data_IF_951011718868
#
_entry.id   IF_951011718868
#
_cell.length_a   1.000
_cell.length_b   1.000
_cell.length_c   1.000
_cell.angle_alpha   90.00
_cell.angle_beta   90.00
_cell.angle_gamma   90.00
#
_symmetry.space_group_name_H-M   'P 1'
#
loop_
_entity.id
_entity.type
_entity.pdbx_description
1 polymer ?
#
# COMPACT_ATOMS: atom_id res chain seq x y z
N UNK A 1 40.23 40.11 -39.59
CA UNK A 1 39.27 39.55 -38.47
C UNK A 1 38.71 38.41 -38.74
N UNK A 2 39.14 37.28 -38.70
CA UNK A 2 38.46 35.97 -39.49
C UNK A 2 37.69 35.36 -38.10
N UNK A 3 36.55 35.03 -37.79
CA UNK A 3 35.92 34.38 -36.71
C UNK A 3 36.04 32.66 -36.79
N UNK A 4 36.25 32.46 -36.85
CA UNK A 4 36.08 30.87 -36.79
C UNK A 4 35.30 30.24 -36.06
N UNK A 5 33.85 29.71 -36.51
CA UNK A 5 32.61 29.05 -36.46
C UNK A 5 33.18 27.95 -34.99
N UNK A 6 33.28 27.77 -34.18
CA UNK A 6 33.24 27.10 -33.65
C UNK A 6 32.17 25.46 -33.88
N UNK A 7 32.51 24.48 -34.31
CA UNK A 7 31.83 23.26 -34.02
C UNK A 7 30.71 23.04 -33.45
N UNK A 8 28.88 23.15 -33.25
CA UNK A 8 28.57 22.46 -32.70
C UNK A 8 28.49 20.98 -31.95
N UNK A 9 28.16 21.48 -30.54
CA UNK A 9 28.00 20.03 -29.42
C UNK A 9 27.34 18.66 -29.90
N UNK A 10 27.94 18.18 -30.75
CA UNK A 10 27.44 16.27 -30.93
C UNK A 10 27.28 16.19 -29.85
N UNK A 11 25.67 16.06 -30.18
CA UNK A 11 24.93 15.58 -29.16
C UNK A 11 24.88 13.89 -29.41
N UNK A 12 25.72 13.33 -28.52
CA UNK A 12 25.56 11.73 -28.32
C UNK A 12 24.02 11.10 -28.32
N UNK A 13 23.92 10.61 -28.77
CA UNK A 13 22.41 9.47 -28.60
C UNK A 13 22.43 8.70 -27.24
N UNK A 14 21.65 9.26 -26.73
CA UNK A 14 21.39 9.23 -25.38
C UNK A 14 21.79 7.21 -25.26
N UNK A 15 22.89 6.88 -24.62
CA UNK A 15 23.14 5.92 -24.32
C UNK A 15 22.03 4.48 -23.70
N UNK A 16 21.54 3.30 -24.14
CA UNK A 16 20.92 2.63 -23.64
C UNK A 16 20.91 2.11 -22.16
N UNK A 17 20.04 2.07 -21.40
CA UNK A 17 20.07 2.59 -20.24
C UNK A 17 20.62 0.93 -19.56
N UNK A 18 21.30 0.51 -18.79
CA UNK A 18 21.56 -1.11 -18.72
C UNK A 18 20.59 -1.47 -17.96
N UNK A 19 19.87 -2.26 -18.39
CA UNK A 19 18.62 -2.90 -17.74
C UNK A 19 19.39 -3.67 -16.29
N UNK A 20 19.07 -2.82 -15.30
CA UNK A 20 19.11 -3.00 -14.18
C UNK A 20 18.23 -4.03 -13.62
N UNK A 21 18.85 -4.99 -12.49
CA UNK A 21 17.90 -5.96 -11.96
C UNK A 21 17.09 -5.29 -11.03
N UNK A 22 16.05 -5.33 -10.48
CA UNK A 22 15.42 -4.63 -9.86
C UNK A 22 16.14 -5.43 -8.44
N UNK A 23 16.12 -4.28 -7.58
CA UNK A 23 16.88 -4.30 -6.67
C UNK A 23 15.57 -5.07 -5.59
N UNK A 24 15.72 -6.34 -4.46
CA UNK A 24 15.24 -7.01 -3.72
C UNK A 24 14.91 -5.96 -2.71
N UNK A 25 15.71 -5.47 -1.90
CA UNK A 25 15.46 -4.37 -0.99
C UNK A 25 16.52 -3.13 -1.13
N UNK A 26 16.14 -1.75 -0.79
CA UNK A 26 16.77 -1.02 -0.91
C UNK A 26 16.35 0.12 0.33
N UNK A 27 17.66 0.75 0.90
CA UNK A 27 17.99 1.92 2.02
C UNK A 27 16.02 2.30 2.30
N UNK A 28 15.44 2.47 1.32
CA UNK A 28 14.26 3.35 1.52
C UNK A 28 12.83 2.40 1.97
N UNK A 29 13.31 1.17 1.44
CA UNK A 29 11.83 0.12 2.12
C UNK A 29 11.47 -0.08 3.63
N UNK A 30 12.89 0.04 4.49
CA UNK A 30 12.58 -0.13 6.07
C UNK A 30 11.77 1.46 6.61
N UNK A 31 11.94 2.88 6.06
CA UNK A 31 11.53 3.60 6.11
C UNK A 31 9.64 3.42 5.72
N UNK A 32 9.43 3.07 4.50
CA UNK A 32 8.02 2.67 4.00
C UNK A 32 7.50 1.57 5.09
N UNK A 33 8.12 0.45 4.92
CA UNK A 33 7.67 -0.60 5.96
C UNK A 33 7.41 0.08 7.13
N UNK A 34 8.19 1.01 7.91
CA UNK A 34 7.93 1.48 9.40
C UNK A 34 6.93 2.48 9.06
N UNK A 35 6.78 3.24 8.24
CA UNK A 35 5.77 4.16 7.43
C UNK A 35 4.08 4.01 7.84
N UNK A 36 4.46 2.35 6.98
CA UNK A 36 3.12 2.01 6.71
C UNK A 36 2.95 1.33 7.74
N UNK A 37 3.57 0.17 8.27
CA UNK A 37 3.57 -0.23 9.62
C UNK A 37 2.43 0.13 10.92
N UNK A 38 2.83 1.58 10.74
CA UNK A 38 2.34 2.50 11.77
C UNK A 38 0.89 3.13 11.48
N UNK A 39 1.15 3.38 10.16
CA UNK A 39 -0.50 4.12 9.25
C UNK A 39 -1.22 2.66 9.70
N UNK A 40 -1.07 1.54 9.57
CA UNK A 40 -2.09 0.44 9.63
C UNK A 40 -2.44 0.17 10.71
N UNK A 41 -1.84 0.33 11.65
CA UNK A 41 -1.87 -0.35 13.07
C UNK A 41 -2.86 0.87 13.52
N UNK A 42 -2.58 2.26 13.23
CA UNK A 42 -3.35 3.15 14.03
C UNK A 42 -4.93 3.03 13.38
N UNK A 43 -4.87 2.58 12.35
CA UNK A 43 -6.09 2.12 11.27
C UNK A 43 -6.52 0.94 11.80
N UNK A 44 -6.38 -0.15 12.13
CA UNK A 44 -6.95 -1.07 12.71
C UNK A 44 -7.06 -1.08 14.33
N UNK A 45 -6.77 0.15 15.24
CA UNK A 45 -7.21 0.17 16.31
C UNK A 45 -8.22 1.11 16.50
N UNK A 46 -7.91 1.88 15.09
CA UNK A 46 -9.26 2.65 15.10
C UNK A 46 -10.71 2.28 14.72
N UNK A 47 -10.41 1.63 13.71
CA UNK A 47 -11.65 -0.12 13.65
C UNK A 47 -12.02 -0.54 14.55
N UNK A 48 -11.37 -1.35 15.64
CA UNK A 48 -11.65 -1.80 16.57
C UNK A 48 -12.38 -0.78 17.37
N UNK A 49 -12.03 0.60 17.42
CA UNK A 49 -12.40 1.09 18.89
C UNK A 49 -13.88 1.62 17.84
N UNK A 50 -14.00 1.85 16.58
CA UNK A 50 -15.13 2.01 16.11
C UNK A 50 -16.03 0.90 16.17
N UNK A 51 -16.06 -0.58 16.18
CA UNK A 51 -16.62 -1.80 15.82
C UNK A 51 -17.16 -2.18 17.59
N UNK A 52 -16.13 -1.92 18.48
CA UNK A 52 -16.55 -1.82 19.92
C UNK A 52 -17.42 -0.87 20.36
N UNK A 53 -17.03 0.77 20.22
CA UNK A 53 -17.74 1.84 20.95
C UNK A 53 -19.23 2.02 20.16
N UNK A 54 -19.40 1.87 18.60
CA UNK A 54 -20.54 1.91 17.54
C UNK A 54 -21.28 0.58 17.53
N UNK A 55 -21.03 -0.12 17.09
CA UNK A 55 -21.73 -1.75 16.96
C UNK A 55 -21.86 -2.75 18.41
N UNK A 56 -20.80 -2.31 19.57
CA UNK A 56 -20.86 -2.83 20.68
C UNK A 56 -20.36 -4.58 20.61
N UNK A 57 -19.49 -4.88 19.36
CA UNK A 57 -18.92 -6.08 19.61
C UNK A 57 -17.81 -6.63 20.23
N UNK A 58 -17.84 -7.55 21.03
CA UNK A 58 -17.10 -8.14 21.76
C UNK A 58 -15.61 -8.20 21.46
N UNK A 59 -14.75 -7.24 22.29
CA UNK A 59 -12.69 -6.75 21.92
C UNK A 59 -13.01 -8.39 21.53
N UNK A 60 -13.22 -9.73 22.53
CA UNK A 60 -12.68 -11.28 22.15
C UNK A 60 -12.74 -11.20 20.49
N UNK A 61 -13.80 -10.70 19.85
CA UNK A 61 -14.16 -10.94 18.17
C UNK A 61 -13.08 -10.25 17.64
N UNK A 62 -13.36 -9.26 17.82
CA UNK A 62 -12.15 -8.12 17.18
C UNK A 62 -10.55 -8.66 17.13
N UNK A 63 -10.17 -8.79 18.53
CA UNK A 63 -9.23 -9.27 18.39
C UNK A 63 -8.76 -10.65 18.29
N UNK A 64 -9.73 -11.63 18.22
CA UNK A 64 -9.61 -12.98 17.85
C UNK A 64 -9.74 -13.55 16.24
N UNK A 65 -10.08 -12.41 15.84
CA UNK A 65 -11.11 -12.71 14.49
C UNK A 65 -10.43 -11.58 13.17
N UNK A 66 -10.67 -10.38 13.45
CA UNK A 66 -10.29 -9.18 12.67
C UNK A 66 -9.37 -8.98 12.55
N UNK A 67 -8.38 -9.26 13.77
CA UNK A 67 -6.49 -8.39 13.62
C UNK A 67 -6.11 -9.90 13.01
N UNK A 68 -6.28 -10.95 13.21
CA UNK A 68 -5.50 -12.12 12.65
C UNK A 68 -5.93 -11.97 11.18
N UNK A 69 -7.13 -12.18 10.91
CA UNK A 69 -7.48 -11.43 9.44
C UNK A 69 -6.85 -10.33 8.52
N UNK A 70 -7.12 -9.49 9.23
CA UNK A 70 -6.36 -7.85 8.82
C UNK A 70 -4.95 -8.37 8.67
N UNK A 71 -4.16 -8.93 9.15
CA UNK A 71 -2.82 -8.78 9.29
C UNK A 71 -2.37 -10.18 7.56
N UNK A 72 -3.26 -10.99 7.57
CA UNK A 72 -3.16 -12.28 6.81
C UNK A 72 -3.24 -11.58 5.78
N UNK A 73 -4.38 -10.78 5.81
CA UNK A 73 -4.85 -9.78 4.01
C UNK A 73 -4.05 -8.43 3.59
N UNK A 74 -3.00 -8.08 4.28
CA UNK A 74 -2.30 -7.29 4.20
C UNK A 74 -0.79 -7.82 3.99
N UNK A 75 -0.12 -9.08 4.57
CA UNK A 75 0.76 -9.77 3.99
C UNK A 75 0.44 -10.19 2.60
N UNK A 76 -0.29 -10.94 1.97
CA UNK A 76 -1.01 -11.81 0.77
C UNK A 76 -1.10 -10.50 0.10
N UNK A 77 -1.71 -9.65 0.15
CA UNK A 77 -1.83 -8.04 -0.70
C UNK A 77 -0.92 -7.63 -1.29
N UNK A 78 -0.03 -7.61 0.03
CA UNK A 78 1.87 -6.84 -0.82
C UNK A 78 2.67 -7.68 -1.00
N UNK A 79 2.41 -8.85 -1.03
CA UNK A 79 3.31 -10.36 -1.80
C UNK A 79 2.75 -9.99 -3.16
N UNK A 80 1.06 -9.73 -3.64
CA UNK A 80 0.67 -9.67 -4.99
C UNK A 80 1.03 -8.76 -5.09
N UNK A 81 0.73 -7.40 -4.71
CA UNK A 81 1.36 -6.15 -5.16
C UNK A 81 2.63 -6.18 -6.11
N UNK A 82 3.85 -6.79 -4.86
CA UNK A 82 5.02 -6.71 -5.47
C UNK A 82 5.02 -7.44 -6.18
N UNK A 83 4.31 -9.20 -6.16
CA UNK A 83 4.73 -10.08 -7.82
C UNK A 83 4.03 -9.01 -8.98
N UNK A 84 2.79 -8.43 -9.09
CA UNK A 84 2.38 -7.63 -9.86
C UNK A 84 3.52 -6.73 -10.36
N UNK A 85 3.88 -5.64 -9.77
CA UNK A 85 5.02 -5.04 -9.96
C UNK A 85 6.77 -5.55 -10.56
N UNK A 86 6.48 -6.65 -10.12
CA UNK A 86 8.06 -7.89 -10.69
C UNK A 86 7.13 -8.01 -12.12
N UNK A 87 5.64 -8.81 -12.44
CA UNK A 87 5.77 -8.95 -13.17
C UNK A 87 5.48 -7.63 -15.13
N UNK A 88 5.41 -6.69 -14.12
CA UNK A 88 5.20 -5.11 -14.99
C UNK A 88 6.73 -4.75 -15.69
N UNK A 89 7.23 -4.89 -14.42
CA UNK A 89 8.81 -4.42 -14.62
C UNK A 89 9.27 -5.23 -15.74
N UNK A 90 9.21 -6.44 -15.88
CA UNK A 90 10.02 -7.98 -16.75
C UNK A 90 9.30 -7.22 -18.25
N UNK A 91 7.45 -6.92 -18.07
CA UNK A 91 7.26 -6.61 -19.16
C UNK A 91 7.85 -5.49 -19.83
N UNK A 92 7.63 -4.21 -19.12
CA UNK A 92 8.45 -2.50 -19.60
C UNK A 92 9.48 -2.93 -19.79
N UNK A 93 10.39 -3.61 -19.39
CA UNK A 93 12.23 -4.10 -19.01
C UNK A 93 12.50 -2.11 -18.55
N UNK A 94 11.60 -1.77 -17.47
CA UNK A 94 11.99 -0.68 -16.43
C UNK A 94 12.49 -1.59 -15.45
N UNK A 95 13.23 -0.41 -14.52
CA UNK A 95 13.78 -0.97 -13.37
C UNK A 95 13.22 0.22 -12.19
N UNK A 96 12.60 1.14 -12.61
CA UNK A 96 11.85 2.52 -11.53
C UNK A 96 10.60 1.55 -11.32
N UNK A 97 10.16 0.67 -11.61
CA UNK A 97 8.74 0.07 -11.16
C UNK A 97 8.83 -0.10 -9.52
N UNK A 98 7.25 0.95 -8.69
CA UNK A 98 7.33 0.70 -7.52
C UNK A 98 6.27 0.23 -6.95
N UNK A 99 5.97 -0.93 -6.24
CA UNK A 99 5.10 -1.72 -5.91
C UNK A 99 3.96 -0.84 -5.24
N UNK A 100 2.98 -1.12 -4.95
CA UNK A 100 1.84 0.00 -4.57
C UNK A 100 1.15 -0.53 -3.15
N UNK A 101 1.65 -0.32 -2.22
CA UNK A 101 1.43 -0.54 -0.47
C UNK A 101 0.09 -0.79 -0.41
N UNK A 102 -0.08 -1.54 -0.46
CA UNK A 102 -1.74 -2.57 0.66
C UNK A 102 -1.83 -1.85 2.00
N UNK A 103 -2.72 -1.03 2.36
CA UNK A 103 -3.62 -0.75 3.87
C UNK A 103 -4.54 -0.47 3.76
N UNK A 104 -5.50 -0.60 4.91
CA UNK A 104 -6.64 -0.61 4.77
C UNK A 104 -6.84 1.34 5.24
N UNK A 105 -7.62 1.76 4.58
CA UNK A 105 -7.51 3.54 4.31
C UNK A 105 -9.19 3.93 5.23
N UNK A 106 -8.41 4.85 6.18
CA UNK A 106 -9.13 5.75 7.32
C UNK A 106 -10.89 6.25 6.92
N UNK A 107 -10.76 6.64 5.96
CA UNK A 107 -12.18 7.11 4.92
C UNK A 107 -12.90 5.99 4.78
N UNK A 108 -12.47 4.95 4.22
CA UNK A 108 -13.38 4.08 3.80
C UNK A 108 -13.80 3.09 4.98
N UNK A 109 -13.17 2.99 5.97
CA UNK A 109 -13.04 2.17 7.18
C UNK A 109 -14.89 3.12 8.12
N UNK A 110 -14.67 4.06 7.92
CA UNK A 110 -15.58 4.75 8.57
C UNK A 110 -17.24 4.56 7.20
N UNK A 111 -16.67 4.92 6.48
CA UNK A 111 -18.09 4.70 5.72
C UNK A 111 -18.53 3.49 5.89
N UNK A 112 -17.80 2.26 6.20
CA UNK A 112 -17.94 0.89 6.43
C UNK A 112 -18.91 0.47 7.48
N UNK A 113 -18.35 1.03 8.64
CA UNK A 113 -18.81 1.25 9.75
C UNK A 113 -20.24 1.89 10.14
N UNK A 114 -20.17 3.06 9.28
CA UNK A 114 -21.50 3.60 9.92
C UNK A 114 -22.50 3.71 8.77
N UNK A 115 -22.29 3.77 8.15
CA UNK A 115 -22.65 3.54 6.25
C UNK A 115 -23.57 2.02 5.97
N UNK A 116 -22.60 1.42 6.76
CA UNK A 116 -22.97 -0.35 6.36
C UNK A 116 -23.69 -1.36 7.19
N UNK A 117 -22.35 -0.86 8.23
CA UNK A 117 -22.55 -1.83 9.09
C UNK A 117 -23.86 -1.51 10.57
N UNK A 118 -23.64 -0.31 10.87
CA UNK A 118 -24.57 0.86 11.69
C UNK A 118 -26.27 0.65 11.25
N UNK A 119 -26.52 0.67 10.14
CA UNK A 119 -28.23 -0.03 9.74
C UNK A 119 -28.47 -0.96 9.89
N UNK A 120 -27.26 -1.89 9.54
CA UNK A 120 -27.47 -3.35 9.71
C UNK A 120 -27.47 -3.95 10.96
N UNK A 121 -26.66 -3.07 11.83
CA UNK A 121 -27.45 -4.05 13.51
C UNK A 121 -28.59 -3.00 13.92
N UNK A 122 -28.44 -2.04 13.52
CA UNK A 122 -30.00 -1.58 14.10
C UNK A 122 -31.35 -2.26 13.36
N UNK A 123 -31.28 -2.43 12.38
CA UNK A 123 -32.28 -3.65 11.72
C UNK A 123 -32.34 -5.50 11.91
N UNK A 124 -31.39 -5.34 12.40
CA UNK A 124 -30.92 -6.87 12.93
C UNK A 124 -31.22 -7.40 14.50
N UNK A 125 -30.51 -5.94 15.06
CA UNK A 125 -30.54 -6.33 16.59
C UNK A 125 -29.23 -6.87 16.80
N UNK A 126 -28.75 -7.81 15.95
CA UNK A 126 -27.44 -8.53 16.51
C UNK A 126 -25.74 -8.57 16.01
N UNK A 127 -25.41 -7.95 17.12
CA UNK A 127 -23.84 -7.51 17.03
C UNK A 127 -23.18 -8.70 16.79
N UNK A 128 -23.52 -9.92 15.68
CA UNK A 128 -22.76 -11.06 15.98
C UNK A 128 -22.48 -11.63 14.88
#
# INVERSE_FOLDING_TARGET
MSAATDPAPTTDPPSPTPATKVAWWTRGDTNAFSGLGFNILVNVLTLTGLMNGVIGLSPDNVLGTVLPALGVALILGNLYYTFLARRLAAREGRDDVTALPYGPSVPHMFIVVFVVMLPVYLNTKDAI
#
